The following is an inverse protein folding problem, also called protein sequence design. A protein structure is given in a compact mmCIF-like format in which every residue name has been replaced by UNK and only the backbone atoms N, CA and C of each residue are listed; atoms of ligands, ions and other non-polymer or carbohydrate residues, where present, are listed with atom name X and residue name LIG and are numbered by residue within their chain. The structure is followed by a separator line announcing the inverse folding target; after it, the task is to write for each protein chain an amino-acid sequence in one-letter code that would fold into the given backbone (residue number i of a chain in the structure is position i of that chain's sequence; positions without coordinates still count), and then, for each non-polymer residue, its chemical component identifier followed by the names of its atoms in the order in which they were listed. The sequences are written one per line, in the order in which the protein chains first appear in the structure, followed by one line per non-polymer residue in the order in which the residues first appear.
data_IF_747192516361
#
_entry.id   IF_747192516361
#
_cell.length_a   1.000
_cell.length_b   1.000
_cell.length_c   1.000
_cell.angle_alpha   90.00
_cell.angle_beta   90.00
_cell.angle_gamma   90.00
#
_symmetry.space_group_name_H-M   'P 1'
#
loop_
_entity.id
_entity.type
_entity.pdbx_description
1 polymer ?
#
# COMPACT_ATOMS: atom_id res chain seq x y z
N UNK A 1 -29.70 24.87 38.39
CA UNK A 1 -28.40 24.96 37.83
C UNK A 1 -28.26 23.16 37.55
N UNK A 2 -28.22 22.78 36.24
CA UNK A 2 -28.40 22.13 35.57
C UNK A 2 -27.76 21.79 34.54
N UNK A 3 -26.15 21.19 34.29
CA UNK A 3 -25.87 21.57 32.69
C UNK A 3 -25.36 20.22 33.06
N UNK A 4 -25.99 19.25 31.98
CA UNK A 4 -25.50 18.06 31.71
C UNK A 4 -24.24 18.07 31.27
N UNK A 5 -22.96 16.56 31.43
CA UNK A 5 -22.10 16.18 30.38
C UNK A 5 -22.34 14.67 29.75
N UNK A 6 -22.68 14.63 29.18
CA UNK A 6 -23.09 13.25 27.80
C UNK A 6 -21.55 12.72 28.25
N UNK A 7 -21.71 11.67 28.30
CA UNK A 7 -20.15 10.18 28.20
C UNK A 7 -20.25 10.04 26.80
N UNK A 8 -19.04 10.39 26.13
CA UNK A 8 -18.78 10.32 24.97
C UNK A 8 -18.42 8.50 24.60
N UNK A 9 -19.58 8.10 23.70
CA UNK A 9 -19.89 7.00 23.62
C UNK A 9 -18.67 6.43 22.37
N UNK A 10 -17.55 6.00 22.43
CA UNK A 10 -17.21 5.45 21.35
C UNK A 10 -17.59 4.49 20.20
N UNK A 11 -18.14 5.27 19.33
CA UNK A 11 -19.18 4.48 18.58
C UNK A 11 -18.17 3.20 17.71
N UNK A 12 -18.16 2.05 18.07
CA UNK A 12 -17.41 1.26 17.57
C UNK A 12 -17.99 0.03 16.18
N UNK A 13 -18.92 0.95 15.83
CA UNK A 13 -19.42 0.18 14.33
C UNK A 13 -18.81 1.03 12.79
N UNK A 14 -17.83 1.52 12.98
CA UNK A 14 -16.97 1.58 12.02
C UNK A 14 -16.03 0.36 11.12
N UNK A 15 -17.17 -0.32 10.38
CA UNK A 15 -16.14 -0.82 9.46
C UNK A 15 -14.93 -0.53 9.06
N UNK A 16 -13.67 -0.99 9.08
CA UNK A 16 -12.25 -0.10 8.68
C UNK A 16 -12.61 0.09 7.30
N UNK A 17 -12.63 1.52 7.14
CA UNK A 17 -13.28 2.44 5.84
C UNK A 17 -11.49 2.09 5.11
N UNK A 18 -11.43 1.44 4.07
CA UNK A 18 -10.59 0.81 3.19
C UNK A 18 -9.47 1.99 3.12
N UNK A 19 -8.43 2.09 3.81
CA UNK A 19 -7.65 3.28 4.01
C UNK A 19 -7.46 3.67 2.44
N UNK A 20 -6.92 4.44 1.73
CA UNK A 20 -6.42 4.57 0.40
C UNK A 20 -5.14 4.15 0.69
N UNK A 21 -4.81 3.39 -0.60
CA UNK A 21 -3.00 2.53 0.03
C UNK A 21 -2.11 3.75 -0.69
N UNK A 22 -1.36 4.11 0.00
CA UNK A 22 -0.34 5.32 -0.33
C UNK A 22 0.36 5.12 -1.60
N UNK A 23 0.80 6.30 -1.91
CA UNK A 23 1.69 5.59 -2.89
C UNK A 23 3.55 5.14 -2.64
N UNK A 24 3.88 5.66 -1.45
CA UNK A 24 4.71 4.97 -0.78
C UNK A 24 4.84 3.47 -0.40
N UNK A 25 3.26 3.01 0.05
CA UNK A 25 3.04 1.31 0.17
C UNK A 25 3.54 0.66 -1.12
N UNK A 26 3.07 1.58 -2.42
CA UNK A 26 3.22 1.34 -3.77
C UNK A 26 4.44 0.81 -3.93
N UNK A 27 4.94 2.08 -3.43
CA UNK A 27 6.71 1.78 -3.80
C UNK A 27 7.58 0.81 -3.39
N UNK A 28 7.19 0.58 -1.71
CA UNK A 28 7.43 -0.38 -1.11
C UNK A 28 7.63 -1.93 -1.61
N UNK A 29 6.44 -2.21 -2.52
CA UNK A 29 6.05 -3.32 -2.39
C UNK A 29 6.30 -3.39 -3.72
N UNK A 30 6.40 -2.82 -4.74
CA UNK A 30 6.92 -2.88 -5.92
C UNK A 30 8.66 -2.67 -6.01
N UNK A 31 9.31 -2.30 -4.59
CA UNK A 31 10.73 -2.92 -4.27
C UNK A 31 11.43 -4.06 -3.84
N UNK A 32 9.98 -4.86 -3.08
CA UNK A 32 10.04 -6.37 -2.25
C UNK A 32 10.57 -7.20 -3.45
N UNK A 33 9.27 -6.46 -4.19
CA UNK A 33 9.26 -7.94 -5.82
C UNK A 33 10.04 -7.70 -5.92
N UNK A 34 10.66 -6.55 -6.85
CA UNK A 34 12.05 -6.95 -7.56
C UNK A 34 13.09 -7.13 -7.14
N UNK A 35 13.45 -6.91 -5.56
CA UNK A 35 14.22 -7.50 -5.12
C UNK A 35 14.56 -8.71 -5.04
N UNK A 36 12.84 -9.44 -4.89
CA UNK A 36 13.03 -10.47 -4.79
C UNK A 36 13.07 -11.21 -6.03
N UNK A 37 13.02 -10.69 -6.59
CA UNK A 37 13.65 -11.31 -8.60
C UNK A 37 14.73 -11.15 -8.78
N UNK A 38 16.02 -10.52 -8.03
CA UNK A 38 17.53 -10.36 -7.89
C UNK A 38 17.94 -11.32 -7.41
N UNK A 39 17.05 -11.81 -5.77
CA UNK A 39 17.52 -12.64 -5.18
C UNK A 39 17.36 -14.00 -5.53
N UNK A 40 16.73 -14.63 -6.88
CA UNK A 40 16.22 -15.84 -7.18
C UNK A 40 16.68 -15.50 -8.77
N UNK A 41 17.79 -15.19 -9.13
CA UNK A 41 18.41 -14.84 -10.28
C UNK A 41 17.04 -14.87 -11.32
N UNK A 42 16.43 -14.12 -11.27
CA UNK A 42 15.33 -13.77 -12.48
C UNK A 42 15.44 -12.44 -12.93
N UNK A 43 16.55 -11.60 -12.13
CA UNK A 43 16.11 -10.28 -12.74
C UNK A 43 17.73 -9.33 -12.56
N UNK A 44 18.28 -9.18 -13.58
CA UNK A 44 19.93 -8.50 -14.10
C UNK A 44 19.51 -7.08 -13.45
N UNK A 45 21.33 -6.36 -13.31
CA UNK A 45 20.94 -4.81 -13.58
C UNK A 45 20.60 -4.66 -15.19
N UNK A 46 21.15 -5.50 -16.47
CA UNK A 46 20.90 -5.35 -17.40
C UNK A 46 19.32 -5.08 -18.15
N UNK A 47 18.50 -5.44 -16.85
CA UNK A 47 16.96 -5.02 -17.90
C UNK A 47 16.27 -5.13 -16.19
N UNK A 48 16.91 -4.27 -15.19
CA UNK A 48 16.49 -3.73 -14.11
C UNK A 48 15.29 -2.49 -14.34
N UNK A 49 15.91 -1.61 -15.17
CA UNK A 49 14.54 -0.20 -15.60
C UNK A 49 13.27 -0.64 -16.07
N UNK A 50 13.23 -1.43 -17.10
CA UNK A 50 12.10 -1.38 -17.52
C UNK A 50 10.94 -2.77 -17.09
N UNK A 51 12.17 -3.81 -15.78
CA UNK A 51 10.72 -4.50 -15.00
C UNK A 51 10.99 -3.84 -14.03
N UNK A 52 11.26 -2.78 -13.41
CA UNK A 52 10.82 -2.57 -12.28
C UNK A 52 9.72 -1.30 -12.80
N UNK A 53 9.45 -0.82 -13.79
CA UNK A 53 8.49 0.15 -14.27
C UNK A 53 7.40 -0.83 -14.15
N UNK A 54 7.51 -1.81 -15.06
CA UNK A 54 6.09 -2.93 -15.39
C UNK A 54 5.76 -3.28 -13.72
N UNK A 55 6.61 -3.79 -12.67
CA UNK A 55 6.42 -4.08 -11.25
C UNK A 55 5.30 -2.72 -11.01
N UNK A 56 6.03 -2.03 -10.51
CA UNK A 56 5.14 -0.50 -9.90
C UNK A 56 4.29 -0.52 -10.42
N UNK A 57 3.82 -0.03 -11.87
CA UNK A 57 2.60 -0.07 -13.10
C UNK A 57 1.50 -1.46 -12.64
N UNK A 58 2.26 -2.54 -12.58
CA UNK A 58 1.20 -3.55 -12.02
C UNK A 58 0.39 -3.73 -10.43
N UNK A 59 1.24 -2.97 -9.97
CA UNK A 59 0.80 -2.81 -8.29
C UNK A 59 0.48 -1.13 -7.81
N UNK A 60 0.57 -0.46 -8.76
CA UNK A 60 -0.21 0.43 -8.75
C UNK A 60 -1.62 0.06 -9.47
N UNK A 61 -1.81 -0.55 -10.41
CA UNK A 61 -3.03 -0.32 -11.23
C UNK A 61 -3.68 -1.30 -10.55
N UNK A 62 -3.24 -2.34 -9.71
CA UNK A 62 -4.07 -3.93 -9.10
C UNK A 62 -4.63 -2.51 -7.55
N UNK A 63 -4.06 -1.18 -7.22
CA UNK A 63 -4.89 -0.65 -6.30
C UNK A 63 -5.02 0.84 -6.43
N UNK A 64 -5.28 1.07 -7.27
CA UNK A 64 -6.28 2.07 -8.64
C UNK A 64 -7.33 1.78 -9.28
N UNK A 65 -7.90 0.46 -9.43
CA UNK A 65 -8.63 -0.04 -10.20
C UNK A 65 -10.03 -0.15 -9.83
#
# INVERSE_FOLDING_TARGET
MAAAKQKMAVDYSAEPASRPVSDEAILKVAKEVVVKFIEVGRLSPANFDETFQNIYKTVHDAVRS
#
